data_IF_495260468294
#
_entry.id   IF_495260468294
#
_cell.length_a   1.000
_cell.length_b   1.000
_cell.length_c   1.000
_cell.angle_alpha   90.00
_cell.angle_beta   90.00
_cell.angle_gamma   90.00
#
_symmetry.space_group_name_H-M   'P 1'
#
loop_
_entity.id
_entity.type
_entity.pdbx_description
1 polymer ?
#
# COMPACT_ATOMS: atom_id res chain seq x y z
N UNK A 1 -3.94 16.94 25.69
CA UNK A 1 -4.68 16.20 24.32
C UNK A 1 -3.29 15.50 22.75
N UNK A 2 -3.17 16.66 22.31
CA UNK A 2 -2.29 16.08 21.08
C UNK A 2 -1.29 14.82 21.69
N UNK A 3 -0.56 14.87 22.54
CA UNK A 3 0.45 13.92 22.26
C UNK A 3 -0.19 12.01 23.39
N UNK A 4 -1.25 12.49 23.78
CA UNK A 4 -2.33 11.07 24.30
C UNK A 4 -2.88 10.42 23.22
N UNK A 5 -3.32 10.61 22.28
CA UNK A 5 -4.00 10.20 20.83
C UNK A 5 -2.70 9.28 20.35
N UNK A 6 -1.63 9.82 20.30
CA UNK A 6 -0.16 10.20 19.42
C UNK A 6 0.71 8.72 20.31
N UNK A 7 0.47 8.67 21.39
CA UNK A 7 1.65 7.46 22.28
C UNK A 7 0.33 6.54 22.21
N UNK A 8 -0.85 6.37 22.22
CA UNK A 8 -1.90 5.07 21.35
C UNK A 8 -1.69 4.40 20.47
N UNK A 9 -2.14 5.28 19.21
CA UNK A 9 -1.28 4.70 18.41
C UNK A 9 -0.14 3.87 18.02
N UNK A 10 0.85 4.35 18.82
CA UNK A 10 2.15 3.82 18.98
C UNK A 10 2.08 2.04 19.61
N UNK A 11 1.37 2.89 20.60
CA UNK A 11 0.93 1.42 21.59
C UNK A 11 0.10 0.15 20.77
N UNK A 12 -0.63 0.97 20.01
CA UNK A 12 -1.21 0.18 18.74
C UNK A 12 -0.02 -0.78 17.43
N UNK A 13 0.80 -0.06 17.19
CA UNK A 13 1.68 -0.17 16.27
C UNK A 13 2.74 -1.34 16.70
N UNK A 14 2.87 -1.14 18.29
CA UNK A 14 3.73 -2.31 18.79
C UNK A 14 3.19 -3.62 19.57
N UNK A 15 2.17 -3.29 18.97
CA UNK A 15 1.25 -4.56 19.62
C UNK A 15 0.96 -5.38 17.70
N UNK A 16 0.77 -4.39 17.25
CA UNK A 16 0.94 -5.19 15.86
C UNK A 16 2.33 -5.94 15.23
N UNK A 17 3.57 -4.86 15.38
CA UNK A 17 4.60 -5.00 15.22
C UNK A 17 5.57 -6.98 15.92
N UNK A 18 4.33 -7.29 17.04
CA UNK A 18 4.79 -8.49 17.81
C UNK A 18 5.03 -9.55 16.64
N UNK A 19 6.31 -9.81 16.16
CA UNK A 19 5.89 -11.23 15.35
C UNK A 19 5.65 -12.41 15.52
N UNK A 20 4.45 -12.61 15.25
CA UNK A 20 4.23 -14.10 15.22
C UNK A 20 5.04 -14.80 14.27
N UNK A 21 5.54 -15.93 15.35
CA UNK A 21 6.39 -17.00 15.12
C UNK A 21 6.06 -17.64 13.41
N UNK A 22 7.03 -17.76 12.46
CA UNK A 22 6.93 -18.58 11.47
C UNK A 22 5.76 -19.49 11.85
N UNK A 23 4.49 -19.60 11.67
CA UNK A 23 3.52 -20.64 11.12
C UNK A 23 4.04 -22.03 9.73
N UNK A 24 4.88 -22.68 10.21
CA UNK A 24 5.50 -23.80 9.46
C UNK A 24 3.70 -24.69 9.14
N UNK A 25 3.60 -24.25 7.83
CA UNK A 25 2.40 -24.86 7.00
C UNK A 25 3.34 -25.07 5.43
N UNK A 26 3.87 -26.64 5.45
CA UNK A 26 4.81 -26.57 4.85
C UNK A 26 3.55 -27.07 3.35
N UNK A 27 3.91 -26.17 2.36
CA UNK A 27 3.16 -26.55 1.40
C UNK A 27 4.65 -26.44 -0.17
N UNK A 28 4.89 -27.44 -0.20
CA UNK A 28 5.93 -27.76 -1.20
C UNK A 28 5.42 -27.78 -2.61
N UNK A 29 5.26 -26.62 -3.14
CA UNK A 29 4.97 -26.21 -4.80
C UNK A 29 6.47 -25.75 -5.16
N UNK A 30 7.18 -26.95 -6.00
CA UNK A 30 8.53 -26.70 -6.52
C UNK A 30 8.27 -25.80 -7.64
N UNK A 31 8.66 -25.00 -7.37
CA UNK A 31 8.50 -23.60 -8.64
C UNK A 31 9.58 -24.51 -9.75
N UNK A 32 8.78 -24.51 -11.23
CA UNK A 32 9.83 -24.67 -12.21
C UNK A 32 10.19 -23.75 -12.71
N UNK A 33 11.04 -23.52 -13.00
CA UNK A 33 11.88 -22.22 -13.26
C UNK A 33 12.58 -22.41 -14.92
N UNK A 34 11.22 -21.49 -15.34
CA UNK A 34 11.28 -21.67 -17.34
C UNK A 34 12.52 -21.25 -17.51
N UNK A 35 13.24 -21.82 -18.43
CA UNK A 35 14.58 -21.74 -18.77
C UNK A 35 14.46 -20.40 -20.07
N UNK A 36 15.56 -19.47 -19.80
CA UNK A 36 15.71 -18.09 -20.20
C UNK A 36 15.83 -18.25 -22.21
N UNK A 37 14.95 -17.58 -23.11
CA UNK A 37 15.23 -17.75 -24.16
C UNK A 37 16.43 -16.85 -24.59
N UNK A 38 17.43 -16.53 -25.29
CA UNK A 38 18.70 -16.23 -26.00
C UNK A 38 18.44 -14.96 -26.33
N UNK A 39 19.30 -13.77 -26.10
CA UNK A 39 19.46 -12.56 -26.75
C UNK A 39 19.60 -12.24 -27.83
N UNK A 40 18.59 -11.25 -28.26
CA UNK A 40 18.82 -10.13 -29.61
C UNK A 40 19.23 -8.71 -29.39
N UNK A 41 20.48 -8.42 -29.15
CA UNK A 41 20.05 -6.72 -29.21
C UNK A 41 20.35 -6.18 -30.49
N UNK A 42 19.42 -5.20 -30.48
CA UNK A 42 19.13 -3.68 -31.45
C UNK A 42 19.23 -2.54 -30.76
N UNK A 43 20.12 -2.04 -30.96
CA UNK A 43 19.67 -0.74 -30.66
C UNK A 43 19.45 0.38 -31.48
N UNK A 44 17.83 0.52 -30.87
CA UNK A 44 16.76 1.52 -31.83
C UNK A 44 16.45 2.49 -31.08
N UNK A 45 16.75 3.41 -30.80
CA UNK A 45 16.31 4.95 -30.40
C UNK A 45 15.06 5.66 -30.94
N UNK A 46 14.25 4.90 -29.92
CA UNK A 46 12.34 5.46 -30.54
C UNK A 46 11.95 5.16 -29.38
N UNK A 47 11.09 6.73 -28.73
CA UNK A 47 10.37 6.79 -27.78
C UNK A 47 9.30 5.48 -27.82
N UNK A 48 9.17 4.46 -27.59
CA UNK A 48 7.97 3.57 -26.83
C UNK A 48 8.72 2.79 -26.01
N UNK A 49 7.78 2.91 -24.78
CA UNK A 49 8.24 2.29 -23.64
C UNK A 49 8.13 0.30 -23.89
N UNK A 50 8.90 -0.64 -24.35
CA UNK A 50 9.04 -1.74 -24.30
C UNK A 50 8.24 -2.51 -23.86
N UNK A 51 7.21 -2.32 -22.99
CA UNK A 51 6.63 -3.12 -22.60
C UNK A 51 5.14 -2.68 -23.01
N UNK A 52 4.25 -1.67 -23.89
CA UNK A 52 3.19 -1.12 -24.22
C UNK A 52 1.93 -2.09 -24.88
N UNK A 53 2.88 -3.68 -25.52
CA UNK A 53 1.81 -4.78 -25.60
C UNK A 53 1.85 -5.33 -24.83
N UNK A 54 2.31 -5.75 -23.70
CA UNK A 54 1.76 -6.26 -22.64
C UNK A 54 0.73 -6.24 -21.54
N UNK A 55 0.76 -4.25 -21.79
CA UNK A 55 -0.58 -3.18 -20.67
C UNK A 55 -2.03 -3.63 -21.48
N UNK A 56 -1.74 -3.41 -23.00
CA UNK A 56 -3.65 -4.02 -23.75
C UNK A 56 -3.87 -5.06 -23.14
N UNK A 57 -3.25 -6.77 -23.10
CA UNK A 57 -3.45 -7.69 -23.05
C UNK A 57 -3.46 -8.35 -21.27
N UNK A 58 -2.78 -7.02 -20.67
CA UNK A 58 -2.60 -7.48 -18.60
C UNK A 58 -2.09 -8.49 -18.81
N UNK A 59 -0.61 -8.91 -19.50
CA UNK A 59 -0.22 -9.92 -19.37
C UNK A 59 1.43 -9.92 -19.13
N UNK A 60 1.71 -8.79 -18.27
CA UNK A 60 3.00 -8.24 -18.59
C UNK A 60 3.55 -9.18 -16.83
N UNK A 61 4.22 -10.30 -17.72
CA UNK A 61 5.18 -11.09 -16.52
C UNK A 61 5.60 -10.35 -15.01
N UNK A 62 5.60 -11.15 -14.23
CA UNK A 62 6.85 -10.17 -12.99
C UNK A 62 8.09 -9.92 -13.49
N UNK A 63 8.93 -10.42 -14.55
CA UNK A 63 9.96 -9.62 -14.69
C UNK A 63 10.16 -8.69 -15.63
N UNK A 64 9.25 -8.89 -16.75
CA UNK A 64 8.40 -7.32 -17.41
C UNK A 64 8.72 -6.11 -16.89
N UNK A 65 7.46 -6.31 -15.33
CA UNK A 65 7.61 -5.62 -14.33
C UNK A 65 8.50 -4.67 -13.69
N UNK A 66 9.06 -5.82 -12.91
CA UNK A 66 10.40 -5.40 -12.66
C UNK A 66 11.47 -4.92 -13.41
N UNK A 67 11.70 -5.00 -14.71
CA UNK A 67 12.51 -3.88 -15.73
C UNK A 67 12.20 -3.28 -15.84
N UNK A 68 10.51 -2.73 -15.46
CA UNK A 68 10.08 -1.03 -15.54
C UNK A 68 10.81 -0.13 -14.36
N UNK A 69 10.91 1.19 -15.05
CA UNK A 69 11.21 1.99 -14.19
C UNK A 69 10.17 2.51 -12.84
N UNK A 70 9.96 2.68 -12.42
CA UNK A 70 9.27 3.62 -11.51
C UNK A 70 8.18 4.55 -12.14
N UNK A 71 8.72 5.53 -12.77
CA UNK A 71 7.94 6.30 -13.74
C UNK A 71 7.06 5.00 -14.86
N UNK A 72 7.58 3.97 -15.32
CA UNK A 72 6.86 3.62 -16.31
C UNK A 72 5.65 2.83 -15.40
N UNK A 73 6.19 2.34 -14.01
CA UNK A 73 5.14 1.64 -13.96
C UNK A 73 3.60 2.47 -12.78
N UNK A 74 4.54 3.60 -12.87
CA UNK A 74 3.39 5.09 -12.42
C UNK A 74 2.30 5.56 -13.49
N UNK A 75 2.67 5.11 -14.70
CA UNK A 75 2.13 5.38 -16.28
C UNK A 75 1.53 4.14 -16.45
N UNK A 76 1.52 2.90 -15.87
CA UNK A 76 0.81 1.46 -16.40
C UNK A 76 -0.28 1.51 -15.60
N UNK A 77 -0.20 1.79 -14.10
CA UNK A 77 -1.30 2.15 -13.08
C UNK A 77 -1.86 3.07 -13.65
N UNK A 78 -1.79 4.29 -14.14
CA UNK A 78 -2.52 5.03 -13.99
C UNK A 78 -3.12 4.66 -15.66
N UNK A 79 -3.08 4.27 -16.44
CA UNK A 79 -3.18 3.21 -17.51
C UNK A 79 -4.42 2.44 -17.27
N UNK A 80 -4.08 1.66 -16.14
CA UNK A 80 -5.31 0.05 -15.88
C UNK A 80 -6.29 0.97 -14.97
N UNK A 81 -6.10 2.35 -13.98
CA UNK A 81 -7.15 2.40 -13.63
C UNK A 81 -7.80 3.77 -14.91
N UNK A 82 -7.97 4.45 -15.56
CA UNK A 82 -8.36 4.93 -16.64
C UNK A 82 -9.18 3.96 -17.89
N UNK A 83 -8.46 2.89 -18.17
CA UNK A 83 -8.59 2.23 -19.36
C UNK A 83 -9.33 0.73 -19.02
N UNK A 84 -8.97 0.14 -17.75
CA UNK A 84 -9.54 -0.91 -17.95
C UNK A 84 -10.60 -1.65 -16.30
N UNK A 85 -10.07 -0.50 -15.27
CA UNK A 85 -10.90 -0.23 -13.62
C UNK A 85 -12.30 -0.03 -13.90
N UNK A 86 -12.20 1.05 -15.46
CA UNK A 86 -13.84 1.29 -14.74
C UNK A 86 -14.89 0.46 -14.98
N UNK A 87 -14.40 -0.56 -15.79
CA UNK A 87 -15.50 -1.72 -16.24
C UNK A 87 -15.49 -2.28 -15.15
N UNK A 88 -14.98 -2.60 -14.33
CA UNK A 88 -15.15 -2.94 -12.91
C UNK A 88 -15.00 -2.53 -11.67
N UNK A 89 -16.10 -0.64 -12.22
CA UNK A 89 -16.20 -0.15 -11.00
C UNK A 89 -15.10 0.47 -9.63
N UNK A 90 -14.28 -0.03 -10.64
CA UNK A 90 -12.61 0.50 -9.21
C UNK A 90 -11.48 1.68 -10.21
N UNK A 91 -12.01 2.54 -10.94
CA UNK A 91 -11.26 3.57 -11.55
C UNK A 91 -10.23 4.51 -10.25
N UNK A 92 -10.92 4.79 -9.17
CA UNK A 92 -10.57 5.95 -8.33
C UNK A 92 -9.59 4.41 -7.21
N UNK A 93 -9.73 3.16 -6.86
CA UNK A 93 -9.40 2.49 -5.98
C UNK A 93 -7.92 1.92 -5.89
N UNK A 94 -7.54 2.88 -7.10
CA UNK A 94 -5.57 2.32 -6.92
C UNK A 94 -4.69 3.45 -6.96
N UNK A 95 -5.22 4.33 -6.46
CA UNK A 95 -4.57 5.24 -6.43
C UNK A 95 -3.36 5.73 -5.16
N UNK A 96 -3.56 4.62 -3.92
CA UNK A 96 -2.48 4.08 -2.96
C UNK A 96 -1.26 3.61 -3.56
N UNK A 97 -1.60 2.78 -5.18
CA UNK A 97 0.04 2.58 -5.69
C UNK A 97 0.31 3.66 -6.22
N UNK A 98 -0.29 4.18 -6.69
CA UNK A 98 0.16 5.73 -7.38
C UNK A 98 1.00 6.32 -5.94
N UNK A 99 0.41 6.28 -5.05
CA UNK A 99 1.52 6.99 -3.60
C UNK A 99 2.63 6.55 -3.26
N UNK A 100 3.04 4.93 -3.38
CA UNK A 100 3.71 4.17 -3.03
C UNK A 100 4.84 4.20 -4.19
N UNK A 101 3.97 4.28 -5.32
CA UNK A 101 5.47 4.55 -6.49
C UNK A 101 5.98 6.18 -6.89
N UNK A 102 5.44 6.66 -6.21
CA UNK A 102 5.72 8.65 -6.05
C UNK A 102 6.46 8.66 -4.78
N UNK A 103 6.41 7.94 -3.63
CA UNK A 103 7.11 7.69 -2.67
C UNK A 103 8.71 7.06 -2.84
N UNK A 104 8.44 6.06 -4.07
CA UNK A 104 9.85 5.30 -4.27
C UNK A 104 10.78 6.19 -4.91
N UNK A 105 10.02 7.23 -5.87
CA UNK A 105 10.55 8.02 -6.54
C UNK A 105 11.41 9.11 -6.13
N UNK A 106 10.72 9.66 -5.30
CA UNK A 106 10.73 10.63 -4.12
C UNK A 106 12.45 9.88 -3.06
N UNK A 107 11.92 9.04 -2.56
CA UNK A 107 13.36 8.42 -1.87
C UNK A 107 14.27 7.85 -2.79
N UNK A 108 14.28 7.50 -3.93
CA UNK A 108 15.30 7.03 -4.72
C UNK A 108 15.28 5.79 -4.17
N UNK A 109 14.18 4.39 -3.91
CA UNK A 109 14.65 3.41 -3.66
C UNK A 109 13.12 2.53 -4.59
N UNK A 110 13.81 1.08 -4.65
CA UNK A 110 12.90 0.42 -5.69
C UNK A 110 13.12 0.32 -7.01
N UNK A 111 14.65 0.79 -7.44
CA UNK A 111 15.36 0.51 -8.43
C UNK A 111 15.47 -0.90 -8.97
N UNK A 112 15.27 -0.97 -10.28
CA UNK A 112 15.68 -2.35 -10.82
C UNK A 112 16.97 -3.09 -10.61
N UNK A 113 16.84 -4.03 -10.00
CA UNK A 113 17.63 -5.84 -9.69
C UNK A 113 17.78 -5.11 -7.89
N UNK A 114 16.77 -4.54 -7.65
CA UNK A 114 16.54 -4.47 -5.73
C UNK A 114 15.31 -5.29 -5.21
N UNK A 115 15.37 -5.55 -4.31
CA UNK A 115 14.36 -6.49 -3.59
C UNK A 115 12.93 -5.52 -3.43
N UNK A 116 12.89 -4.36 -3.41
CA UNK A 116 12.36 -3.70 -3.43
C UNK A 116 11.36 -3.39 -4.42
N UNK A 117 12.14 -3.61 -5.65
CA UNK A 117 11.52 -3.05 -7.13
C UNK A 117 10.85 -4.88 -7.43
N UNK A 118 11.15 -5.55 -7.23
CA UNK A 118 10.92 -7.10 -7.57
C UNK A 118 9.33 -7.52 -6.53
N UNK A 119 9.55 -6.69 -4.88
CA UNK A 119 8.07 -7.05 -3.99
C UNK A 119 7.24 -5.97 -4.94
N UNK A 120 7.45 -4.94 -5.32
CA UNK A 120 6.70 -3.98 -5.81
C UNK A 120 6.12 -4.27 -7.09
N UNK A 121 6.96 -4.92 -8.33
CA UNK A 121 6.39 -5.47 -9.46
C UNK A 121 5.24 -6.89 -8.89
N UNK A 122 5.82 -7.68 -8.24
CA UNK A 122 4.86 -8.60 -7.95
C UNK A 122 3.54 -8.32 -7.49
N UNK A 123 2.84 -6.90 -6.64
CA UNK A 123 1.68 -6.44 -6.22
C UNK A 123 1.19 -6.57 -7.44
N UNK A 124 2.11 -5.05 -8.75
CA UNK A 124 1.34 -4.43 -9.75
C UNK A 124 0.84 -6.06 -10.54
N UNK A 125 2.11 -7.02 -10.56
CA UNK A 125 1.31 -8.32 -11.50
C UNK A 125 0.37 -8.96 -10.83
N UNK A 126 0.28 -9.26 -9.72
CA UNK A 126 -0.67 -9.60 -9.37
C UNK A 126 -2.35 -8.62 -9.49
N UNK A 127 -2.04 -7.39 -9.59
CA UNK A 127 -2.99 -6.97 -9.71
C UNK A 127 -3.61 -6.62 -11.41
N UNK A 128 -2.71 -6.39 -12.33
CA UNK A 128 -3.05 -6.31 -13.78
C UNK A 128 -3.74 -7.59 -14.27
N UNK A 129 -3.47 -9.14 -13.37
CA UNK A 129 -3.73 -10.29 -13.81
C UNK A 129 -5.18 -10.44 -13.34
N UNK A 130 -5.40 -10.15 -11.71
CA UNK A 130 -6.47 -10.05 -11.24
C UNK A 130 -8.02 -9.19 -11.97
N UNK A 131 -7.57 -8.10 -12.39
CA UNK A 131 -8.21 -7.12 -13.68
C UNK A 131 -8.26 -8.32 -15.18
N UNK A 132 -7.46 -8.95 -15.53
CA UNK A 132 -7.81 -9.50 -16.58
C UNK A 132 -8.46 -11.01 -16.33
N UNK A 133 -8.38 -11.37 -15.25
CA UNK A 133 -9.17 -12.16 -14.91
C UNK A 133 -10.76 -11.93 -14.68
N UNK A 134 -10.91 -10.83 -14.58
CA UNK A 134 -12.66 -10.23 -14.00
C UNK A 134 -13.02 -9.56 -15.09
N UNK A 135 -11.99 -9.56 -16.09
CA UNK A 135 -12.44 -8.83 -17.23
C UNK A 135 -12.78 -9.96 -18.51
N UNK A 136 -12.60 -11.47 -18.34
CA UNK A 136 -12.35 -12.39 -18.97
C UNK A 136 -11.65 -12.13 -20.05
N UNK A 137 -10.28 -11.70 -20.06
CA UNK A 137 -9.42 -11.69 -20.76
C UNK A 137 -8.35 -12.77 -20.76
N UNK A 138 -8.54 -13.36 -19.66
CA UNK A 138 -6.91 -14.49 -19.23
C UNK A 138 -7.64 -15.14 -18.04
N UNK A 139 -7.12 -16.36 -17.62
CA UNK A 139 -7.39 -17.28 -16.32
C UNK A 139 -5.32 -17.00 -15.88
N UNK A 140 -4.84 -16.74 -16.44
CA UNK A 140 -3.33 -16.87 -16.30
C UNK A 140 -3.11 -15.91 -14.83
N UNK A 141 -2.58 -16.69 -14.15
CA UNK A 141 -2.70 -15.98 -12.16
C UNK A 141 -0.97 -15.77 -12.33
N UNK A 142 0.10 -15.98 -13.33
CA UNK A 142 1.38 -16.38 -13.36
C UNK A 142 2.02 -16.50 -11.79
N UNK A 143 0.76 -17.74 -11.21
CA UNK A 143 1.74 -18.26 -10.29
C UNK A 143 1.51 -17.35 -8.63
N UNK A 144 1.39 -16.10 -8.66
CA UNK A 144 1.01 -15.55 -7.96
C UNK A 144 -0.29 -15.29 -7.32
N UNK A 145 -0.46 -16.12 -5.76
CA UNK A 145 -2.06 -16.29 -5.62
C UNK A 145 -2.62 -14.72 -5.31
N UNK A 146 -2.16 -13.96 -5.20
CA UNK A 146 -3.28 -12.56 -5.05
C UNK A 146 -3.53 -12.26 -6.22
N UNK A 147 -3.37 -12.72 -7.73
CA UNK A 147 -4.12 -12.44 -9.09
C UNK A 147 -5.94 -12.79 -8.74
N UNK A 148 -5.44 -14.12 -8.40
CA UNK A 148 -7.79 -14.76 -7.60
C UNK A 148 -8.00 -14.21 -6.49
N UNK A 149 -7.39 -13.35 -5.64
CA UNK A 149 -7.79 -12.46 -4.50
C UNK A 149 -8.42 -11.12 -4.98
N UNK A 150 -7.08 -10.43 -6.05
CA UNK A 150 -7.46 -9.27 -6.91
C UNK A 150 -9.01 -9.64 -7.85
N UNK A 151 -8.91 -11.02 -8.33
CA UNK A 151 -10.27 -10.93 -9.18
C UNK A 151 -11.40 -11.20 -8.43
N UNK A 152 -11.35 -11.71 -7.02
CA UNK A 152 -12.36 -11.72 -6.15
C UNK A 152 -12.84 -10.01 -5.75
N UNK A 153 -11.91 -9.62 -5.25
CA UNK A 153 -12.19 -7.53 -5.33
C UNK A 153 -12.97 -7.29 -6.13
N UNK A 154 -12.72 -7.54 -7.35
CA UNK A 154 -13.23 -6.54 -8.40
C UNK A 154 -14.55 -7.29 -8.48
N UNK A 155 -15.03 -8.84 -8.74
CA UNK A 155 -15.80 -9.36 -8.82
C UNK A 155 -16.74 -8.66 -7.50
N UNK A 156 -16.23 -8.46 -6.68
CA UNK A 156 -17.59 -8.18 -5.48
C UNK A 156 -17.14 -6.66 -5.22
N UNK A 157 -16.62 -5.71 -6.35
CA UNK A 157 -16.79 -4.71 -6.27
C UNK A 157 -18.09 -4.49 -6.79
N UNK A 158 -17.71 -4.97 -8.39
CA UNK A 158 -19.26 -4.87 -9.36
C UNK A 158 -20.24 -5.28 -8.83
N UNK A 159 -20.41 -6.39 -8.66
CA UNK A 159 -21.33 -6.90 -7.71
C UNK A 159 -22.11 -6.02 -6.37
N UNK A 160 -21.54 -4.59 -6.03
CA UNK A 160 -21.57 -4.10 -4.77
C UNK A 160 -21.68 -3.96 -3.55
N UNK A 161 -21.16 -5.27 -3.20
CA UNK A 161 -20.55 -6.19 -2.06
C UNK A 161 -19.33 -5.32 -1.13
N UNK A 162 -18.94 -4.55 -1.94
CA UNK A 162 -17.78 -3.71 -1.43
C UNK A 162 -18.27 -2.16 -0.97
N UNK A 163 -19.63 -1.78 -0.45
CA UNK A 163 -20.20 -0.28 -0.96
C UNK A 163 -20.05 0.00 0.71
N UNK A 164 -19.89 -1.04 2.09
CA UNK A 164 -19.43 -1.15 3.63
C UNK A 164 -17.84 -0.90 3.32
N UNK A 165 -17.24 0.29 4.14
CA UNK A 165 -15.97 0.72 4.09
C UNK A 165 -15.15 -0.90 4.62
N UNK A 166 -15.81 -1.70 5.94
CA UNK A 166 -14.74 -2.75 6.75
C UNK A 166 -14.97 -4.05 5.98
N UNK A 167 -15.79 -4.22 4.78
CA UNK A 167 -15.63 -5.34 3.80
C UNK A 167 -14.40 -4.53 2.37
N UNK A 168 -14.71 -3.92 2.28
CA UNK A 168 -14.01 -3.22 1.24
C UNK A 168 -12.63 -3.47 1.91
N UNK A 169 -12.22 -2.99 2.78
CA UNK A 169 -10.93 -2.43 2.95
C UNK A 169 -10.29 -3.83 3.73
N UNK A 170 -11.19 -4.84 4.14
CA UNK A 170 -10.94 -6.16 4.93
C UNK A 170 -10.33 -7.07 3.05
N UNK A 171 -11.15 -6.82 2.30
CA UNK A 171 -10.71 -7.36 0.97
C UNK A 171 -9.96 -6.97 0.36
N UNK A 172 -9.26 -5.48 0.35
CA UNK A 172 -8.35 -4.82 -0.34
C UNK A 172 -7.20 -5.13 0.26
N UNK A 173 -7.02 -5.48 1.55
CA UNK A 173 -5.80 -5.77 2.78
C UNK A 173 -5.11 -6.64 2.49
N UNK A 174 -6.43 -7.86 2.31
CA UNK A 174 -5.98 -9.43 2.00
C UNK A 174 -5.35 -9.74 0.76
N UNK A 175 -5.75 -9.23 -0.50
CA UNK A 175 -5.38 -8.94 -1.85
C UNK A 175 -4.04 -8.50 -1.44
N UNK A 176 -3.93 -7.06 -1.15
CA UNK A 176 -2.18 -6.77 -1.49
C UNK A 176 -1.39 -7.64 -0.16
N UNK A 177 -1.90 -7.50 0.84
CA UNK A 177 -1.37 -8.90 2.18
C UNK A 177 -0.06 -9.80 0.71
N UNK A 178 -1.45 -10.82 0.17
CA UNK A 178 -0.97 -12.26 -0.38
C UNK A 178 0.48 -11.79 -1.63
N UNK A 179 0.03 -10.60 -2.20
CA UNK A 179 0.57 -9.67 -3.54
C UNK A 179 1.78 -9.47 -2.44
N UNK A 180 2.22 -9.02 -1.36
CA UNK A 180 3.41 -8.54 -0.56
C UNK A 180 4.16 -9.54 -0.44
N UNK A 181 3.81 -10.61 0.21
CA UNK A 181 3.95 -11.86 0.83
C UNK A 181 4.64 -12.75 -0.74
N UNK A 182 4.28 -12.63 -1.72
CA UNK A 182 4.22 -13.44 -2.59
C UNK A 182 5.70 -12.96 -3.34
N UNK A 183 5.62 -11.56 -3.59
CA UNK A 183 7.25 -10.80 -3.65
C UNK A 183 8.33 -10.82 -2.92
N UNK A 184 7.81 -10.70 -1.59
CA UNK A 184 8.77 -11.10 -0.73
C UNK A 184 9.77 -12.91 -0.75
N UNK A 185 9.24 -13.71 -0.64
CA UNK A 185 9.41 -14.56 -1.36
C UNK A 185 10.24 -15.19 -2.40
N UNK A 186 9.35 -14.24 -4.11
CA UNK A 186 10.08 -14.53 -4.98
C UNK A 186 11.85 -14.03 -4.77
N UNK A 187 12.05 -12.33 -4.07
CA UNK A 187 12.50 -11.43 -4.21
C UNK A 187 14.18 -12.60 -2.94
N UNK A 188 13.23 -12.73 -1.71
CA UNK A 188 14.06 -13.74 -1.08
C UNK A 188 14.97 -14.87 -1.37
N UNK A 189 14.18 -15.60 -2.74
CA UNK A 189 14.44 -17.00 -3.26
C UNK A 189 15.31 -16.29 -4.47
N UNK A 190 15.40 -15.09 -5.00
CA UNK A 190 16.43 -14.73 -6.11
C UNK A 190 17.88 -14.50 -5.78
N UNK A 191 18.67 -15.18 -6.95
CA UNK A 191 20.14 -14.85 -6.99
C UNK A 191 20.44 -13.83 -6.87
N UNK A 192 20.07 -13.08 -8.28
CA UNK A 192 20.49 -11.59 -9.07
C UNK A 192 19.71 -10.44 -8.33
N UNK A 193 19.10 -10.39 -7.61
CA UNK A 193 18.13 -9.26 -6.84
C UNK A 193 19.47 -9.04 -5.45
N UNK A 194 19.60 -7.64 -5.38
CA UNK A 194 20.04 -6.83 -4.73
C UNK A 194 19.26 -7.32 -2.96
N UNK A 195 20.29 -8.01 -2.37
CA UNK A 195 19.59 -8.07 -0.40
C UNK A 195 19.20 -6.64 -0.27
N UNK A 196 17.69 -6.48 0.69
CA UNK A 196 17.27 -5.54 0.86
C UNK A 196 18.41 -4.56 2.45
N UNK A 197 18.25 -3.70 2.41
CA UNK A 197 19.15 -3.07 3.90
C UNK A 197 17.99 -2.97 5.08
N UNK A 198 18.48 -2.93 6.24
CA UNK A 198 17.55 -3.40 7.51
C UNK A 198 16.71 -1.97 7.42
N UNK A 199 16.79 -0.96 6.55
CA UNK A 199 15.67 0.04 6.88
C UNK A 199 14.94 0.02 6.33
N UNK A 200 14.82 -0.79 4.82
CA UNK A 200 13.93 -1.31 3.71
C UNK A 200 13.25 -2.09 4.15
N UNK A 201 13.75 -3.11 5.20
CA UNK A 201 13.11 -4.35 5.79
C UNK A 201 11.93 -3.62 6.92
N UNK A 202 12.87 -2.83 7.89
CA UNK A 202 11.56 -2.21 9.01
C UNK A 202 10.84 -1.65 8.21
N UNK A 203 11.14 -0.58 7.15
CA UNK A 203 10.08 -0.04 6.56
C UNK A 203 8.70 -0.93 5.92
N UNK A 204 8.92 -2.25 5.27
CA UNK A 204 7.96 -3.27 5.11
C UNK A 204 7.42 -3.92 6.18
N UNK A 205 8.02 -3.83 7.85
CA UNK A 205 7.36 -4.26 8.42
C UNK A 205 6.38 -3.57 9.17
N UNK A 206 6.72 -1.79 8.95
CA UNK A 206 5.51 -0.92 9.18
C UNK A 206 4.23 -0.84 8.08
N UNK A 207 4.59 -0.79 6.94
CA UNK A 207 3.30 -1.41 5.76
C UNK A 207 2.80 -2.46 6.14
N UNK A 208 2.62 -3.23 7.47
CA UNK A 208 1.82 -4.34 8.06
C UNK A 208 0.52 -3.77 8.98
N UNK A 209 1.53 -2.37 9.70
CA UNK A 209 0.44 -1.45 10.59
C UNK A 209 -0.85 -1.49 9.48
N UNK A 210 -0.11 -0.43 8.27
CA UNK A 210 -1.56 -0.34 7.60
C UNK A 210 -2.60 -1.54 7.07
N UNK A 211 -1.90 -2.53 6.37
CA UNK A 211 -2.91 -3.70 6.07
C UNK A 211 -3.78 -3.98 7.56
N UNK A 212 -3.15 -4.38 9.04
CA UNK A 212 -3.65 -4.29 9.96
C UNK A 212 -4.99 -3.42 10.30
N UNK A 213 -4.36 -2.46 10.23
CA UNK A 213 -5.68 -1.25 10.54
C UNK A 213 -6.92 -1.54 9.60
N UNK A 214 -6.80 -1.47 8.08
CA UNK A 214 -7.85 -1.93 7.86
C UNK A 214 -8.53 -3.25 8.08
N UNK A 215 -7.77 -4.16 7.87
CA UNK A 215 -8.38 -5.96 8.18
C UNK A 215 -8.91 -5.56 9.66
N UNK A 216 -8.32 -5.00 11.04
CA UNK A 216 -9.16 -4.89 12.19
C UNK A 216 -9.91 -3.54 12.34
N UNK A 217 -10.18 -2.87 11.63
CA UNK A 217 -10.79 -1.39 11.81
C UNK A 217 -11.75 -1.51 12.80
N UNK A 218 -12.84 -2.52 12.97
CA UNK A 218 -13.93 -2.40 13.42
C UNK A 218 -13.18 -2.29 15.02
N UNK A 219 -12.60 -3.51 15.27
CA UNK A 219 -11.94 -3.50 16.80
C UNK A 219 -11.16 -2.39 16.76
N UNK A 220 -10.02 -2.12 16.32
CA UNK A 220 -9.34 -0.83 16.26
C UNK A 220 -10.51 0.23 17.32
N UNK A 221 -11.62 1.14 16.49
CA UNK A 221 -12.12 1.80 16.50
C UNK A 221 -12.92 1.50 17.80
N UNK A 222 -13.41 0.34 18.07
CA UNK A 222 -14.23 -0.20 19.33
C UNK A 222 -13.42 0.13 20.66
N UNK A 223 -11.80 -0.46 20.73
CA UNK A 223 -10.83 -0.51 21.70
C UNK A 223 -11.05 1.10 22.00
N UNK A 224 -10.84 1.64 20.65
CA UNK A 224 -10.10 3.16 20.88
C UNK A 224 -11.28 4.03 21.79
N UNK A 225 -13.03 3.85 21.46
CA UNK A 225 -14.23 4.22 21.98
C UNK A 225 -13.63 3.70 23.34
N UNK A 226 -14.25 2.63 23.83
CA UNK A 226 -13.69 1.88 25.23
C UNK A 226 -13.03 2.27 26.20
N UNK A 227 -11.59 2.10 25.36
CA UNK A 227 -10.58 3.27 25.84
C UNK A 227 -10.72 4.40 26.28
N UNK A 228 -11.27 5.37 25.61
CA UNK A 228 -11.41 6.81 25.86
C UNK A 228 -13.08 7.50 25.86
N UNK A 229 -13.60 6.57 26.74
CA UNK A 229 -15.08 6.77 26.88
C UNK A 229 -14.96 7.51 27.91
N UNK A 230 -14.04 7.01 28.82
CA UNK A 230 -14.58 8.04 30.39
C UNK A 230 -13.39 9.72 30.15
N UNK A 231 -12.74 9.98 28.98
CA UNK A 231 -11.30 10.77 29.24
C UNK A 231 -11.41 11.58 28.21
N UNK A 232 -12.10 11.41 26.87
CA UNK A 232 -12.22 12.90 26.08
C UNK A 232 -13.09 11.78 24.52
N UNK A 233 -14.08 12.30 24.10
CA UNK A 233 -15.20 11.83 23.19
C UNK A 233 -14.52 12.47 21.91
N UNK A 234 -14.02 13.33 22.03
CA UNK A 234 -13.31 14.06 20.54
C UNK A 234 -12.37 13.19 20.20
N UNK A 235 -11.35 12.07 21.03
CA UNK A 235 -10.11 11.67 20.57
C UNK A 235 -10.45 10.05 19.99
N UNK A 236 -11.72 9.08 19.88
CA UNK A 236 -12.02 8.27 19.10
C UNK A 236 -12.43 8.81 18.11
N UNK A 237 -13.25 10.08 17.95
CA UNK A 237 -13.75 10.82 16.47
C UNK A 237 -12.60 11.67 15.76
N UNK A 238 -11.23 11.96 16.48
CA UNK A 238 -10.26 12.39 15.58
C UNK A 238 -9.23 11.14 14.92
N UNK A 239 -9.28 9.93 15.48
CA UNK A 239 -8.54 8.61 15.30
C UNK A 239 -9.33 7.80 14.32
N UNK A 240 -10.87 8.19 13.99
CA UNK A 240 -11.62 7.68 13.27
C UNK A 240 -11.39 8.19 11.91
N UNK A 241 -11.33 9.75 11.91
CA UNK A 241 -11.21 10.26 10.62
C UNK A 241 -10.20 9.96 10.13
N UNK A 242 -8.86 10.14 11.00
CA UNK A 242 -7.30 9.74 10.65
C UNK A 242 -7.20 8.32 10.02
N UNK A 243 -7.97 7.12 10.70
CA UNK A 243 -8.18 5.69 10.42
C UNK A 243 -8.61 5.49 8.83
N UNK A 244 -9.31 6.67 8.16
CA UNK A 244 -10.43 6.10 7.23
C UNK A 244 -9.42 6.87 5.93
N UNK A 245 -8.70 8.17 6.45
CA UNK A 245 -7.89 8.99 5.48
C UNK A 245 -6.94 8.18 5.21
N UNK A 246 -6.25 7.31 6.40
CA UNK A 246 -5.18 7.00 6.14
C UNK A 246 -4.78 5.68 5.52
N UNK A 247 -6.25 5.11 5.53
CA UNK A 247 -6.35 3.90 5.11
C UNK A 247 -7.46 3.82 3.15
N UNK A 248 -7.53 5.29 3.27
CA UNK A 248 -8.42 5.84 2.20
C UNK A 248 -7.25 5.18 0.57
N UNK A 249 -7.92 3.98 -0.27
CA UNK A 249 -6.85 3.54 -1.08
C UNK A 249 -7.17 4.50 -2.44
N UNK A 250 -8.17 5.64 -2.43
CA UNK A 250 -8.67 6.81 -3.57
C UNK A 250 -7.71 7.91 -3.22
N UNK A 251 -6.70 7.89 -1.98
CA UNK A 251 -6.16 8.84 -1.79
C UNK A 251 -4.55 9.12 -2.32
N UNK A 252 -4.13 9.06 -3.04
CA UNK A 252 -2.27 8.81 -3.39
C UNK A 252 -1.60 9.39 -2.15
N UNK A 253 -2.30 10.89 -2.10
CA UNK A 253 -1.52 11.66 -0.69
C UNK A 253 -1.56 10.87 0.70
N UNK A 254 -2.55 10.01 0.95
CA UNK A 254 -2.68 9.54 2.07
C UNK A 254 -1.70 8.71 2.42
N UNK A 255 -1.20 7.54 1.61
CA UNK A 255 -0.39 6.89 1.52
C UNK A 255 0.87 7.41 1.12
N UNK A 256 0.96 8.32 0.33
CA UNK A 256 2.70 8.71 0.32
C UNK A 256 2.86 9.26 1.14
N UNK A 257 1.70 9.89 2.15
CA UNK A 257 2.58 10.39 3.77
C UNK A 257 2.23 8.95 4.75
N UNK A 258 2.09 8.36 5.09
CA UNK A 258 2.38 7.24 5.77
C UNK A 258 3.43 6.79 5.59
N UNK A 259 3.84 6.43 3.92
CA UNK A 259 5.39 6.02 3.39
C UNK A 259 6.48 6.76 4.41
N UNK A 260 6.15 7.86 3.66
CA UNK A 260 7.00 9.02 4.47
C UNK A 260 7.50 8.99 5.89
N UNK A 261 6.28 8.61 6.59
CA UNK A 261 6.41 8.49 7.88
C UNK A 261 7.15 7.39 8.09
N UNK A 262 6.61 6.37 7.83
CA UNK A 262 7.05 4.54 7.92
C UNK A 262 8.37 4.74 7.72
N UNK A 263 8.98 5.44 6.52
CA UNK A 263 10.07 5.85 6.62
C UNK A 263 11.44 6.67 6.97
N UNK A 264 10.75 7.14 8.00
CA UNK A 264 11.40 8.59 8.84
C UNK A 264 11.60 7.14 9.86
N UNK A 265 10.40 7.03 10.72
CA UNK A 265 10.66 5.77 11.80
C UNK A 265 11.43 4.81 11.25
N UNK A 266 11.64 4.23 10.21
CA UNK A 266 12.85 2.81 9.98
C UNK A 266 13.57 3.51 10.12
N UNK A 267 14.65 4.59 9.95
CA UNK A 267 15.31 5.34 9.98
C UNK A 267 16.31 5.47 11.37
N UNK A 268 15.21 5.81 12.50
CA UNK A 268 15.43 5.63 13.59
C UNK A 268 16.07 4.18 14.38
N UNK A 269 15.73 3.50 13.96
CA UNK A 269 16.21 2.12 14.04
C UNK A 269 15.56 1.51 15.97
N UNK A 270 14.42 1.51 15.84
CA UNK A 270 14.10 1.45 17.67
C UNK A 270 14.48 0.66 17.54
N UNK A 271 14.87 0.48 18.79
CA UNK A 271 16.00 -0.48 19.24
C UNK A 271 15.65 -1.97 19.69
N UNK A 272 15.35 -3.20 18.77
CA UNK A 272 14.62 -4.50 18.85
C UNK A 272 14.97 -4.65 20.33
N UNK A 273 15.75 -4.14 21.05
CA UNK A 273 15.94 -4.41 22.80
C UNK A 273 15.77 -3.20 23.51
N UNK A 274 15.17 -1.78 23.33
CA UNK A 274 14.74 -0.74 24.10
C UNK A 274 16.11 -0.39 24.93
N UNK A 275 17.36 0.02 23.81
CA UNK A 275 18.39 0.68 24.75
C UNK A 275 18.48 2.21 25.25
N UNK A 276 17.67 2.79 24.35
CA UNK A 276 17.66 4.33 24.90
C UNK A 276 15.91 4.76 24.73
N UNK A 277 15.32 4.33 25.52
CA UNK A 277 13.43 4.42 25.18
C UNK A 277 13.23 6.23 25.61
N UNK A 278 14.22 6.81 25.86
CA UNK A 278 13.77 8.04 25.73
C UNK A 278 14.13 8.73 24.87
N UNK A 279 15.53 8.81 24.34
CA UNK A 279 15.55 9.34 22.86
C UNK A 279 14.59 8.77 21.68
N UNK A 280 14.05 7.51 21.79
CA UNK A 280 13.06 6.84 20.93
C UNK A 280 11.76 7.41 21.07
N UNK A 281 11.52 7.77 22.14
CA UNK A 281 10.35 8.47 22.65
C UNK A 281 9.90 9.82 22.10
N UNK A 282 11.14 10.85 22.36
CA UNK A 282 11.11 11.95 22.26
C UNK A 282 11.13 12.13 20.59
N UNK A 283 11.54 11.43 19.65
CA UNK A 283 11.35 11.70 17.81
C UNK A 283 9.90 10.81 18.09
N UNK A 284 9.67 10.00 18.38
CA UNK A 284 8.08 9.40 18.32
C UNK A 284 7.26 10.89 18.61
N UNK A 285 7.95 11.33 19.11
CA UNK A 285 6.78 12.80 19.89
C UNK A 285 6.59 13.76 18.48
N UNK A 286 7.77 13.93 18.24
CA UNK A 286 8.28 14.95 17.60
C UNK A 286 7.50 14.39 15.77
N UNK A 287 7.80 13.41 14.87
CA UNK A 287 6.74 13.09 14.02
C UNK A 287 5.47 12.59 14.24
N UNK A 288 4.99 12.28 15.65
CA UNK A 288 3.57 12.73 15.64
C UNK A 288 3.23 13.77 16.12
N UNK A 289 3.80 14.76 16.66
CA UNK A 289 3.48 16.59 16.41
C UNK A 289 3.16 17.16 14.74
N UNK A 290 4.81 16.63 13.91
CA UNK A 290 4.54 16.94 12.75
C UNK A 290 3.27 16.62 12.01
N UNK A 291 3.20 15.32 12.19
CA UNK A 291 1.89 14.54 11.55
C UNK A 291 0.71 15.14 12.66
N UNK A 292 0.11 15.40 13.40
CA UNK A 292 -0.81 15.80 13.60
C UNK A 292 -1.22 17.59 13.24
N UNK A 293 -0.30 18.29 12.93
CA UNK A 293 -0.24 19.58 12.06
C UNK A 293 -0.44 19.06 10.90
N UNK A 294 -0.29 18.25 9.98
CA UNK A 294 -0.82 17.80 8.32
C UNK A 294 -2.15 17.25 8.91
N UNK A 295 -2.25 16.58 9.64
CA UNK A 295 -4.21 16.49 9.68
C UNK A 295 -4.98 17.16 9.85
N UNK A 296 -4.89 18.32 10.86
CA UNK A 296 -5.48 19.60 11.22
C UNK A 296 -5.28 20.49 9.95
N UNK A 297 -3.97 20.79 9.42
CA UNK A 297 -4.67 21.51 8.19
C UNK A 297 -5.71 21.02 6.95
N UNK A 298 -5.51 20.11 6.91
CA UNK A 298 -6.85 19.25 5.79
C UNK A 298 -7.98 19.61 6.59
N UNK A 299 -8.45 19.23 8.04
CA UNK A 299 -9.94 19.76 8.42
C UNK A 299 -10.01 21.30 8.42
N UNK A 300 -9.05 22.20 8.47
CA UNK A 300 -8.79 23.37 8.48
C UNK A 300 -9.12 23.88 7.06
N UNK A 301 -9.31 23.41 6.22
CA UNK A 301 -8.98 23.95 4.76
C UNK A 301 -9.97 23.13 3.78
N UNK A 302 -11.18 23.03 4.05
CA UNK A 302 -12.02 22.15 3.57
C UNK A 302 -13.20 23.11 3.31
N UNK A 303 -13.49 24.50 4.37
CA UNK A 303 -14.17 25.65 4.58
C UNK A 303 -14.13 26.79 3.70
N UNK A 304 -14.14 26.75 2.11
CA UNK A 304 -14.41 28.15 1.64
C UNK A 304 -14.82 27.47 -0.05
N UNK A 305 -16.17 27.02 0.07
CA UNK A 305 -16.95 26.90 -1.40
C UNK A 305 -18.21 27.18 -0.93
N UNK A 306 -18.77 28.62 -1.43
CA UNK A 306 -20.33 28.57 -2.10
C UNK A 306 -21.32 28.77 -0.47
N UNK A 307 -21.12 29.93 0.48
CA UNK A 307 -21.93 30.60 1.06
C UNK A 307 -22.64 31.86 -0.11
N UNK A 308 -23.16 31.53 -1.01
CA UNK A 308 -23.94 32.15 -2.13
C UNK A 308 -24.79 32.98 -1.13
N UNK A 309 -24.59 34.12 -0.80
CA UNK A 309 -25.22 35.18 0.03
C UNK A 309 -26.90 35.32 -0.31
N UNK A 310 -27.40 35.06 0.49
CA UNK A 310 -28.70 36.06 0.59
C UNK A 310 -28.60 37.52 0.73
N UNK A 311 -28.13 38.20 0.08
CA UNK A 311 -28.65 39.74 0.43
C UNK A 311 -30.38 39.66 0.25
N UNK A 312 -30.79 39.96 1.61
CA UNK A 312 -31.78 40.42 1.72
C UNK A 312 -31.59 42.63 1.72
N UNK A 313 -32.17 42.87 0.60
CA UNK A 313 -32.55 44.59 1.09
C UNK A 313 -34.07 45.22 0.02
N UNK A 314 -34.85 45.19 0.70
CA UNK A 314 -35.92 45.85 0.30
C UNK A 314 -36.30 46.21 -1.07
#
# INVERSE_FOLDING_TARGET
MKPLVILHFLALTAWALKPLAPRDHGDQTVIVVNKLAPDTHSYGYSGTNPVDGCWESLDCSLTQIEAMSMASRLEFIKYLSTWRLDALHSMDQFRAFEGVIAFFMRKDIGGTGTWLSLVHAACIEALQRGAAISLGLSSNTGGNPASEKWADYFYQRRTGRLTDRGAHDLSWAVAEQAAVDYGMRRADSSLQIEKPSGRVLRWMQFTRVYRTAMQYRRTILWLMRMGFTWSSPSIPMAVEAFIDWVTDVTDATSTGFLADVAWTLSALGLSQHGEDPAADSEVMLKIVTEFWEVFQLRNTGGGNGEQGGISQRR
#
